data_IF_512186695636
#
_entry.id   IF_512186695636
#
_cell.length_a   1.000
_cell.length_b   1.000
_cell.length_c   1.000
_cell.angle_alpha   90.00
_cell.angle_beta   90.00
_cell.angle_gamma   90.00
#
_symmetry.space_group_name_H-M   'P 1'
#
loop_
_entity.id
_entity.type
_entity.pdbx_description
1 polymer ?
#
# COMPACT_ATOMS: atom_id res chain seq x y z
N UNK A 1 11.71 15.58 35.29
CA UNK A 1 11.01 14.52 34.25
C UNK A 1 10.97 12.94 33.83
N UNK A 2 12.26 12.54 33.40
CA UNK A 2 12.43 11.42 33.44
C UNK A 2 12.52 10.43 34.03
N UNK A 3 12.91 10.66 35.46
CA UNK A 3 12.25 9.72 36.54
C UNK A 3 10.76 9.59 37.22
N UNK A 4 10.48 10.59 37.35
CA UNK A 4 8.71 10.75 37.46
C UNK A 4 7.94 9.64 35.94
N UNK A 5 8.00 9.96 34.64
CA UNK A 5 7.60 8.75 33.67
C UNK A 5 8.26 7.71 34.02
N UNK A 6 9.08 6.87 34.39
CA UNK A 6 9.60 5.77 34.52
C UNK A 6 9.01 5.70 36.04
N UNK A 7 8.67 6.13 37.23
CA UNK A 7 7.78 5.76 38.31
C UNK A 7 6.07 5.50 37.63
N UNK A 8 5.75 6.59 36.49
CA UNK A 8 4.36 6.31 35.78
C UNK A 8 4.06 5.09 35.10
N UNK A 9 5.06 4.85 34.19
CA UNK A 9 5.15 3.32 33.55
C UNK A 9 5.22 2.25 34.57
N UNK A 10 6.29 2.08 35.64
CA UNK A 10 5.90 0.94 36.33
C UNK A 10 4.93 0.72 36.87
N UNK A 11 4.14 1.59 37.64
CA UNK A 11 2.97 2.06 38.16
C UNK A 11 2.02 1.17 36.67
N UNK A 12 1.93 1.57 36.05
CA UNK A 12 0.92 1.23 35.06
C UNK A 12 0.74 0.28 34.24
N UNK A 13 2.23 -0.67 34.20
CA UNK A 13 2.49 -2.13 33.96
C UNK A 13 2.30 -2.65 35.25
N UNK A 14 2.00 -2.46 36.29
CA UNK A 14 2.31 -3.43 37.43
C UNK A 14 0.51 -3.33 37.78
N UNK A 15 -0.68 -2.26 37.59
CA UNK A 15 -2.08 -2.20 37.06
C UNK A 15 -2.24 -2.65 36.08
N UNK A 16 -1.47 -3.11 34.65
CA UNK A 16 -2.39 -3.64 33.73
C UNK A 16 -1.58 -5.49 34.39
N UNK A 17 -0.77 -5.64 34.68
CA UNK A 17 -0.55 -7.22 35.41
C UNK A 17 -1.63 -7.79 36.30
N UNK A 18 -2.08 -6.92 36.94
CA UNK A 18 -2.76 -6.97 37.98
C UNK A 18 -4.63 -7.20 37.57
N UNK A 19 -4.78 -6.44 36.85
CA UNK A 19 -6.13 -6.34 36.46
C UNK A 19 -6.40 -6.88 34.98
N UNK A 20 -5.44 -7.03 34.05
CA UNK A 20 -6.14 -7.67 32.48
C UNK A 20 -5.50 -8.59 32.35
N UNK A 21 -6.15 -9.50 31.85
CA UNK A 21 -5.22 -11.28 31.33
C UNK A 21 -4.72 -10.78 30.01
N UNK A 22 -3.82 -11.37 29.56
CA UNK A 22 -2.68 -10.85 28.71
C UNK A 22 -3.69 -11.20 27.21
N UNK A 23 -4.75 -12.27 27.37
CA UNK A 23 -5.70 -12.59 26.27
C UNK A 23 -6.26 -11.47 25.76
N UNK A 24 -6.96 -10.62 26.95
CA UNK A 24 -7.87 -9.73 26.43
C UNK A 24 -6.96 -8.54 26.31
N UNK A 25 -5.62 -8.09 27.10
CA UNK A 25 -5.18 -7.27 26.63
C UNK A 25 -4.49 -7.27 25.08
N UNK A 26 -4.33 -8.44 24.24
CA UNK A 26 -4.46 -8.63 22.99
C UNK A 26 -5.24 -7.72 22.09
N UNK A 27 -6.52 -8.21 22.67
CA UNK A 27 -7.58 -7.97 21.78
C UNK A 27 -7.59 -6.56 22.03
N UNK A 28 -7.43 -6.27 23.20
CA UNK A 28 -6.98 -4.50 22.92
C UNK A 28 -5.91 -3.74 22.14
N UNK A 29 -5.17 -4.53 22.29
CA UNK A 29 -3.82 -3.63 21.04
C UNK A 29 -3.96 -4.20 19.71
N UNK A 30 -5.12 -4.97 19.45
CA UNK A 30 -5.12 -5.39 18.00
C UNK A 30 -6.34 -4.32 17.45
N UNK A 31 -6.90 -3.90 18.33
CA UNK A 31 -7.90 -2.58 18.48
C UNK A 31 -7.17 -1.43 18.02
N UNK A 32 -6.57 -1.02 18.69
CA UNK A 32 -5.52 0.37 18.98
C UNK A 32 -4.48 0.12 17.72
N UNK A 33 -3.77 -1.25 17.31
CA UNK A 33 -2.93 -1.02 15.83
C UNK A 33 -3.91 -1.13 14.81
N UNK A 34 -5.11 -1.76 14.57
CA UNK A 34 -5.93 -1.38 13.50
C UNK A 34 -6.30 0.28 13.55
N UNK A 35 -6.90 0.81 14.68
CA UNK A 35 -6.46 2.36 14.57
C UNK A 35 -5.63 3.22 13.87
N UNK A 36 -4.07 2.50 14.77
CA UNK A 36 -3.50 3.35 14.47
C UNK A 36 -2.64 3.21 12.92
N UNK A 37 -3.10 1.94 12.04
CA UNK A 37 -2.44 1.19 11.31
C UNK A 37 -3.66 2.20 9.91
N UNK A 38 -4.87 2.41 10.46
CA UNK A 38 -5.87 2.67 9.25
C UNK A 38 -5.68 4.91 9.40
N UNK A 39 -5.13 4.89 10.43
CA UNK A 39 -4.83 6.39 10.10
C UNK A 39 -3.42 6.89 9.81
N UNK A 40 -2.57 5.45 10.04
CA UNK A 40 -1.64 5.95 9.03
C UNK A 40 -1.94 5.51 7.05
N UNK A 41 -2.89 5.09 6.70
CA UNK A 41 -3.40 4.56 5.75
C UNK A 41 -4.11 5.91 4.72
N UNK A 42 -4.84 6.60 5.95
CA UNK A 42 -5.78 7.39 5.64
C UNK A 42 -4.78 8.72 5.37
N UNK A 43 -4.14 9.00 6.09
CA UNK A 43 -2.69 9.91 6.40
C UNK A 43 -2.37 9.89 5.13
N UNK A 44 -2.05 8.40 4.63
CA UNK A 44 -1.19 8.38 3.11
C UNK A 44 -2.16 8.70 2.07
N UNK A 45 -3.44 8.16 2.01
CA UNK A 45 -4.06 8.17 1.07
C UNK A 45 -4.41 9.57 0.55
N UNK A 46 -4.73 10.76 1.81
CA UNK A 46 -5.09 12.41 2.20
C UNK A 46 -4.06 12.84 1.59
N UNK A 47 -2.42 12.66 1.53
CA UNK A 47 -1.45 13.30 0.85
C UNK A 47 -1.51 13.18 0.32
N UNK A 48 -1.81 11.52 -0.65
CA UNK A 48 -1.72 11.70 -1.93
C UNK A 48 -2.52 12.22 -2.80
N UNK A 49 -4.01 12.03 -2.72
CA UNK A 49 -4.68 13.30 -3.34
C UNK A 49 -4.43 14.37 -3.16
N UNK A 50 -3.87 14.98 -1.92
CA UNK A 50 -3.55 17.16 -1.70
C UNK A 50 -2.47 16.88 -2.80
N UNK A 51 -1.63 16.20 -3.34
CA UNK A 51 -0.19 16.19 -4.12
C UNK A 51 -0.91 16.13 -5.29
N UNK A 52 -1.42 15.31 -5.96
CA UNK A 52 -2.33 14.84 -6.91
C UNK A 52 -3.31 15.93 -7.82
N UNK A 53 -4.04 17.05 -6.77
CA UNK A 53 -5.09 17.71 -7.00
C UNK A 53 -3.93 19.05 -7.11
N UNK A 54 -3.55 18.86 -6.44
CA UNK A 54 -2.27 20.36 -6.49
C UNK A 54 -1.32 19.98 -7.91
N UNK A 55 -1.22 19.13 -8.40
CA UNK A 55 -0.55 18.46 -10.00
C UNK A 55 -1.13 18.53 -10.88
N UNK A 56 -2.69 18.28 -10.92
CA UNK A 56 -3.47 18.81 -11.91
C UNK A 56 -3.57 20.13 -11.82
N UNK A 57 -4.30 21.15 -11.01
CA UNK A 57 -4.31 22.72 -10.94
C UNK A 57 -3.24 23.43 -11.67
N UNK A 58 -2.12 22.62 -11.37
CA UNK A 58 -0.67 23.32 -11.37
C UNK A 58 -0.90 23.27 -13.40
N UNK A 59 -0.70 21.84 -13.75
CA UNK A 59 -0.82 21.38 -15.01
C UNK A 59 -2.19 21.87 -15.78
N UNK A 60 -3.38 22.33 -14.97
CA UNK A 60 -4.24 22.67 -16.13
C UNK A 60 -3.75 24.25 -16.54
N UNK A 61 -3.07 25.25 -15.79
CA UNK A 61 -2.67 26.42 -15.65
C UNK A 61 -1.45 26.54 -16.91
N UNK A 62 -0.79 25.38 -17.46
CA UNK A 62 0.14 25.71 -18.08
C UNK A 62 0.31 24.95 -19.96
N UNK A 63 -0.51 23.95 -19.61
CA UNK A 63 -1.48 23.40 -20.91
C UNK A 63 -0.77 21.70 -21.03
N UNK A 64 -2.04 20.95 -20.81
CA UNK A 64 -1.72 19.77 -20.57
C UNK A 64 -0.44 18.55 -21.35
N UNK A 65 0.32 19.17 -22.18
CA UNK A 65 1.45 18.61 -22.52
C UNK A 65 2.91 18.30 -21.37
N UNK A 66 2.18 19.38 -20.40
CA UNK A 66 3.03 19.03 -19.03
C UNK A 66 3.54 17.62 -18.53
N UNK A 67 2.06 17.09 -18.50
CA UNK A 67 1.88 15.62 -17.46
C UNK A 67 3.00 14.25 -17.70
N UNK A 68 4.02 14.81 -18.47
CA UNK A 68 4.96 13.80 -18.81
C UNK A 68 5.92 13.77 -17.77
N UNK A 69 5.88 15.25 -17.01
CA UNK A 69 7.27 16.02 -16.27
C UNK A 69 7.37 15.07 -14.70
N UNK A 70 6.04 15.44 -14.29
CA UNK A 70 5.12 15.58 -13.10
C UNK A 70 5.98 14.14 -12.44
N UNK A 71 5.91 13.10 -13.06
CA UNK A 71 7.13 11.94 -12.22
C UNK A 71 8.44 12.60 -11.94
N UNK A 72 8.93 12.86 -12.95
CA UNK A 72 10.77 13.26 -12.89
C UNK A 72 10.77 14.19 -11.61
N UNK A 73 9.55 15.19 -11.40
CA UNK A 73 9.76 16.09 -10.53
C UNK A 73 9.32 15.32 -9.10
N UNK A 74 8.88 14.31 -8.76
CA UNK A 74 7.88 13.34 -7.84
C UNK A 74 9.19 12.64 -7.25
N UNK A 75 9.80 11.68 -8.31
CA UNK A 75 10.87 11.28 -7.84
C UNK A 75 12.61 11.55 -7.41
N UNK A 76 12.89 13.07 -7.81
CA UNK A 76 13.72 14.09 -7.87
C UNK A 76 13.37 14.29 -6.25
N UNK A 77 12.38 14.43 -5.86
CA UNK A 77 11.71 14.99 -4.12
C UNK A 77 12.10 13.97 -3.22
N UNK A 78 11.81 12.43 -3.96
CA UNK A 78 12.18 11.80 -2.90
C UNK A 78 13.34 10.77 -3.28
N UNK A 79 14.48 11.09 -4.33
CA UNK A 79 15.95 11.15 -3.73
C UNK A 79 16.39 12.07 -2.92
N UNK A 80 16.11 13.30 -3.34
CA UNK A 80 16.28 14.16 -2.16
C UNK A 80 16.32 14.13 -0.75
N UNK A 81 14.67 14.04 -0.22
CA UNK A 81 14.84 12.97 0.68
C UNK A 81 15.22 12.18 1.38
N UNK A 82 15.61 10.68 0.23
CA UNK A 82 16.21 9.74 0.77
C UNK A 82 17.92 10.00 0.70
N UNK A 83 18.55 10.77 0.21
CA UNK A 83 19.72 11.12 0.40
C UNK A 83 20.05 12.24 1.65
N UNK A 84 19.29 12.64 1.90
CA UNK A 84 19.48 14.37 2.76
C UNK A 84 19.17 13.81 4.07
N UNK A 85 17.82 13.28 4.32
CA UNK A 85 16.88 13.31 5.50
C UNK A 85 17.42 11.55 5.65
N UNK A 86 16.41 11.01 5.08
CA UNK A 86 16.45 9.34 5.25
C UNK A 86 18.38 8.82 5.51
N UNK A 87 18.87 8.88 4.93
CA UNK A 87 20.39 8.97 4.49
C UNK A 87 20.67 6.86 4.25
N UNK A 88 19.58 6.36 4.00
CA UNK A 88 19.84 4.53 4.07
C UNK A 88 18.78 4.41 2.96
N UNK A 89 19.13 3.05 2.33
CA UNK A 89 18.23 2.46 1.44
C UNK A 89 17.18 2.03 1.84
N UNK A 90 16.33 2.79 0.60
CA UNK A 90 14.60 1.89 0.88
C UNK A 90 15.28 0.62 0.62
N UNK A 91 14.39 -0.46 1.80
CA UNK A 91 13.95 -1.90 1.71
C UNK A 91 12.37 -1.78 1.14
N UNK A 92 12.10 -3.18 0.34
CA UNK A 92 10.28 -3.41 0.17
C UNK A 92 10.17 -3.74 1.27
N UNK A 93 8.64 -2.92 1.41
CA UNK A 93 7.79 -3.25 2.64
C UNK A 93 7.82 -4.73 3.37
N UNK A 94 6.96 -5.72 2.49
CA UNK A 94 6.83 -6.53 2.86
C UNK A 94 7.85 -7.63 3.41
N UNK A 95 9.27 -7.87 2.40
CA UNK A 95 10.01 -8.59 2.41
C UNK A 95 11.08 -8.18 4.09
N UNK A 96 10.54 -6.55 3.98
CA UNK A 96 11.31 -6.31 5.60
C UNK A 96 11.05 -6.28 6.39
N UNK A 97 9.54 -6.41 6.61
CA UNK A 97 8.77 -7.04 7.71
C UNK A 97 8.71 -8.51 8.35
N UNK A 98 9.04 -9.36 6.92
CA UNK A 98 8.54 -10.44 7.19
C UNK A 98 10.34 -10.95 7.74
N UNK A 99 11.18 -10.45 7.22
CA UNK A 99 13.11 -10.70 7.36
C UNK A 99 12.84 -10.05 8.93
N UNK A 100 12.08 -9.47 9.50
CA UNK A 100 11.98 -8.16 10.75
C UNK A 100 11.25 -9.13 11.44
N UNK A 101 10.49 -10.40 11.27
CA UNK A 101 9.34 -11.42 11.83
C UNK A 101 10.14 -12.73 12.41
N UNK A 102 10.89 -13.05 11.54
CA UNK A 102 11.75 -14.31 11.12
C UNK A 102 13.29 -13.84 12.07
N UNK A 103 13.67 -12.87 11.77
CA UNK A 103 15.27 -12.82 11.92
C UNK A 103 15.45 -11.62 13.33
N UNK A 104 14.30 -11.01 13.57
CA UNK A 104 14.64 -9.51 14.13
C UNK A 104 14.12 -9.03 15.34
N UNK A 105 13.24 -10.47 15.77
CA UNK A 105 12.38 -10.53 17.01
C UNK A 105 10.96 -9.87 16.73
N UNK A 106 10.38 -9.11 15.53
CA UNK A 106 9.61 -8.53 15.36
C UNK A 106 10.21 -7.13 15.50
N UNK A 107 11.08 -6.68 15.54
CA UNK A 107 11.47 -5.13 15.97
C UNK A 107 12.01 -4.59 14.52
N UNK A 108 11.18 -3.48 14.61
CA UNK A 108 11.08 -2.12 13.14
C UNK A 108 11.51 -1.04 13.50
N UNK A 109 12.57 -0.42 12.86
CA UNK A 109 13.03 0.76 13.26
C UNK A 109 11.76 1.64 13.08
N UNK A 110 12.30 2.89 14.08
CA UNK A 110 11.08 3.77 14.18
C UNK A 110 10.82 4.63 12.06
N UNK A 111 12.28 5.28 11.80
CA UNK A 111 12.25 5.53 10.83
C UNK A 111 11.06 4.95 9.59
N UNK A 112 11.15 3.93 9.64
CA UNK A 112 10.17 2.89 8.38
C UNK A 112 8.12 3.74 8.77
N UNK A 113 7.93 4.44 9.91
CA UNK A 113 6.76 4.61 10.09
C UNK A 113 6.43 5.61 9.16
N UNK A 114 7.38 6.48 8.91
CA UNK A 114 7.41 8.16 7.99
C UNK A 114 8.11 8.06 6.88
N UNK A 115 8.73 7.10 7.03
CA UNK A 115 9.76 7.32 5.17
C UNK A 115 8.17 7.21 4.57
N UNK A 116 7.32 5.78 4.80
CA UNK A 116 6.71 5.78 3.48
C UNK A 116 5.31 6.58 3.47
N UNK A 117 4.85 7.21 4.25
CA UNK A 117 3.98 8.55 4.35
C UNK A 117 4.73 9.63 3.65
N UNK A 118 6.14 9.90 3.74
CA UNK A 118 5.94 10.72 2.53
C UNK A 118 7.02 10.30 1.28
N UNK A 119 7.53 9.01 1.03
CA UNK A 119 8.45 8.85 0.06
C UNK A 119 6.67 8.01 -0.91
N UNK A 120 6.11 7.72 -0.57
CA UNK A 120 4.85 7.62 -1.75
C UNK A 120 3.88 8.28 -2.02
N UNK A 121 3.39 9.42 -1.08
CA UNK A 121 3.05 10.56 -1.87
C UNK A 121 2.95 11.23 -2.92
N UNK A 122 4.13 11.54 -2.58
CA UNK A 122 5.70 12.30 -2.94
C UNK A 122 6.05 11.38 -4.87
N UNK A 123 5.44 10.22 -4.58
CA UNK A 123 5.70 9.26 -6.15
C UNK A 123 4.69 8.89 -6.38
N UNK A 124 3.43 8.65 -5.71
CA UNK A 124 2.05 8.57 -7.04
C UNK A 124 1.54 9.76 -7.07
N UNK A 125 1.28 11.04 -5.91
CA UNK A 125 0.80 11.84 -6.48
C UNK A 125 1.14 12.86 -7.20
N UNK A 126 2.55 12.65 -7.61
CA UNK A 126 3.31 13.54 -8.90
C UNK A 126 3.43 12.02 -10.37
N UNK A 127 2.44 11.01 -10.22
CA UNK A 127 2.10 10.67 -11.41
C UNK A 127 3.00 9.10 -11.55
N UNK A 128 3.62 8.74 -10.28
CA UNK A 128 4.20 7.32 -10.66
C UNK A 128 3.53 5.88 -10.42
N UNK A 129 3.58 5.18 -11.34
CA UNK A 129 2.58 4.24 -11.26
C UNK A 129 3.18 2.85 -10.39
N UNK A 130 2.48 2.99 -9.13
CA UNK A 130 2.73 2.38 -8.24
C UNK A 130 1.25 2.15 -6.91
N UNK A 131 1.06 1.48 -6.45
CA UNK A 131 0.11 1.01 -5.23
C UNK A 131 0.69 2.14 -3.65
N UNK A 132 -0.37 1.89 -2.95
CA UNK A 132 -0.13 2.26 -1.70
C UNK A 132 0.06 1.83 -0.74
N UNK A 133 -0.56 -0.03 -0.77
CA UNK A 133 -0.61 -1.08 -0.05
C UNK A 133 0.74 -0.66 0.85
N UNK A 134 2.05 -1.14 -0.17
CA UNK A 134 3.43 -1.45 0.77
C UNK A 134 3.50 -0.49 1.38
N UNK A 135 3.75 0.97 1.26
CA UNK A 135 4.16 1.69 2.61
C UNK A 135 2.79 1.59 3.30
N UNK A 136 1.46 1.40 3.07
CA UNK A 136 0.78 1.63 4.65
C UNK A 136 1.04 0.71 5.60
N UNK A 137 1.06 -0.86 4.64
CA UNK A 137 1.13 -1.85 5.68
C UNK A 137 2.94 -2.09 6.21
N UNK A 138 4.17 -0.96 5.44
CA UNK A 138 5.07 -0.76 6.52
C UNK A 138 5.09 0.38 7.54
N UNK A 139 4.18 1.72 7.38
CA UNK A 139 4.20 2.51 8.14
C UNK A 139 3.34 1.65 9.91
N UNK A 140 2.12 0.66 9.25
CA UNK A 140 1.29 0.17 10.31
C UNK A 140 2.17 -1.03 10.57
N UNK A 141 3.03 -1.45 10.48
CA UNK A 141 3.82 -2.88 10.77
C UNK A 141 4.81 -1.98 12.31
N UNK A 142 5.58 -1.29 11.44
CA UNK A 142 6.72 0.10 12.71
C UNK A 142 5.52 0.61 13.49
N UNK A 143 4.44 0.53 13.69
CA UNK A 143 3.67 1.74 14.60
C UNK A 143 3.58 0.41 15.80
N UNK A 144 2.73 -0.41 15.20
CA UNK A 144 2.82 -2.01 15.72
C UNK A 144 3.77 -2.25 16.94
N UNK A 145 5.62 -2.37 15.56
CA UNK A 145 6.27 -3.27 16.59
C UNK A 145 6.35 -1.86 17.53
N UNK A 146 6.40 -0.56 17.38
CA UNK A 146 7.34 0.42 18.58
C UNK A 146 6.42 0.16 19.49
N UNK A 147 5.04 0.15 19.49
CA UNK A 147 4.11 0.24 20.10
C UNK A 147 4.36 -1.04 21.06
N UNK A 148 4.81 -1.84 21.03
CA UNK A 148 4.88 -3.27 21.34
C UNK A 148 5.90 -3.25 21.89
N UNK A 149 6.90 -2.71 21.59
CA UNK A 149 8.22 -2.69 22.29
C UNK A 149 8.11 -1.00 23.42
N UNK A 150 7.64 -0.55 23.27
CA UNK A 150 6.86 0.29 24.61
C UNK A 150 6.41 -0.47 25.37
N UNK A 151 5.57 -1.38 25.28
CA UNK A 151 4.31 -2.23 26.27
C UNK A 151 5.43 -3.53 26.65
N UNK A 152 6.81 -3.53 26.45
CA UNK A 152 7.14 -4.74 26.84
C UNK A 152 6.55 -6.13 26.24
N UNK A 153 5.81 -6.47 25.28
CA UNK A 153 5.65 -6.95 24.48
C UNK A 153 6.63 -8.09 24.13
N UNK A 154 6.25 -9.28 24.31
CA UNK A 154 7.07 -10.41 23.55
C UNK A 154 7.00 -10.85 22.02
N UNK A 155 8.04 -11.67 21.39
CA UNK A 155 8.40 -11.74 20.22
C UNK A 155 6.88 -11.81 19.43
N UNK A 156 6.43 -13.35 20.40
CA UNK A 156 5.50 -13.98 19.19
C UNK A 156 4.11 -13.12 19.12
N UNK A 157 3.83 -12.10 20.32
CA UNK A 157 2.47 -11.63 20.42
C UNK A 157 2.73 -10.22 19.43
N UNK A 158 4.33 -9.42 19.18
CA UNK A 158 4.54 -8.52 18.66
C UNK A 158 4.22 -8.69 16.99
N UNK A 159 4.45 -10.41 16.56
CA UNK A 159 4.58 -10.77 15.27
C UNK A 159 3.22 -10.97 15.09
N UNK A 160 2.39 -11.49 16.17
CA UNK A 160 0.84 -11.42 16.07
C UNK A 160 0.12 -9.71 15.24
N UNK A 161 0.34 -8.84 16.24
CA UNK A 161 0.41 -7.41 16.35
C UNK A 161 0.80 -6.85 15.23
N UNK A 162 2.20 -7.55 14.21
CA UNK A 162 2.44 -6.84 13.39
C UNK A 162 1.65 -6.93 12.10
N UNK A 163 0.93 -8.52 12.17
CA UNK A 163 0.12 -8.85 11.15
C UNK A 163 -1.56 -7.99 11.49
N UNK A 164 -1.62 -7.89 12.97
CA UNK A 164 -3.04 -7.12 12.78
C UNK A 164 -2.85 -5.85 12.26
N UNK A 165 -1.71 -5.33 12.26
CA UNK A 165 -1.34 -4.24 11.72
C UNK A 165 -2.10 -4.35 10.41
N UNK A 166 -1.09 -4.85 9.69
CA UNK A 166 -0.77 -5.05 8.60
C UNK A 166 -2.47 -5.40 7.60
N UNK A 167 -3.32 -6.04 8.07
CA UNK A 167 -4.63 -6.40 8.08
C UNK A 167 -5.72 -4.99 7.98
N UNK A 168 -5.02 -4.60 9.33
CA UNK A 168 -5.79 -3.21 9.55
C UNK A 168 -5.41 -2.00 8.55
N UNK A 169 -4.21 -1.81 8.06
CA UNK A 169 -3.93 -1.03 6.79
C UNK A 169 -4.61 -1.29 5.92
N UNK A 170 -4.75 -2.57 5.61
CA UNK A 170 -5.27 -3.09 4.29
C UNK A 170 -6.60 -3.37 3.95
N UNK A 171 -7.40 -3.29 5.19
CA UNK A 171 -8.53 -3.34 5.34
C UNK A 171 -8.93 -1.81 5.44
N UNK A 172 -8.43 -0.40 5.73
CA UNK A 172 -8.48 0.67 5.98
C UNK A 172 -8.15 1.09 4.31
N UNK A 173 -7.45 0.95 3.34
CA UNK A 173 -7.25 1.24 2.04
C UNK A 173 -8.87 0.86 1.48
N UNK A 174 -8.55 -0.96 1.51
CA UNK A 174 -9.66 -1.37 0.14
C UNK A 174 -11.23 -1.54 1.07
N UNK A 175 -11.22 -1.14 2.25
CA UNK A 175 -12.72 -1.18 2.86
C UNK A 175 -13.33 -2.40 2.63
N UNK A 176 -12.42 -3.32 2.52
CA UNK A 176 -12.63 -5.17 2.78
C UNK A 176 -11.64 -6.16 3.48
N UNK A 177 -12.26 -5.77 5.13
CA UNK A 177 -11.88 -6.90 6.14
C UNK A 177 -11.35 -8.42 6.11
N UNK A 178 -12.10 -8.97 5.47
CA UNK A 178 -11.87 -10.52 5.28
C UNK A 178 -10.94 -10.72 3.99
N UNK A 179 -10.93 -9.95 3.09
CA UNK A 179 -9.18 -10.08 2.66
C UNK A 179 -8.37 -9.84 2.90
N UNK A 180 -8.19 -8.75 4.12
CA UNK A 180 -6.89 -8.04 4.49
C UNK A 180 -6.82 -9.61 5.45
N UNK A 181 -7.70 -9.83 6.03
CA UNK A 181 -7.18 -11.25 7.24
C UNK A 181 -7.15 -11.96 6.27
N UNK A 182 -7.31 -12.77 5.30
CA UNK A 182 -6.63 -13.71 4.54
C UNK A 182 -5.59 -13.65 4.08
N UNK A 183 -5.05 -11.77 3.70
CA UNK A 183 -3.85 -11.89 3.04
C UNK A 183 -2.65 -11.83 4.38
N UNK A 184 -3.38 -11.09 5.74
CA UNK A 184 -2.36 -11.11 6.79
C UNK A 184 -2.15 -12.73 7.31
N UNK A 185 -2.48 -14.28 7.19
CA UNK A 185 -2.56 -15.26 6.91
C UNK A 185 -1.85 -16.01 6.45
N UNK A 186 -1.98 -15.39 5.12
CA UNK A 186 -1.35 -16.06 3.84
C UNK A 186 0.11 -15.59 3.77
N UNK A 187 0.41 -14.61 3.45
CA UNK A 187 1.52 -13.72 3.30
C UNK A 187 2.71 -13.45 5.00
N UNK A 188 1.90 -13.75 6.50
CA UNK A 188 3.07 -13.46 7.22
C UNK A 188 3.10 -15.21 7.52
N UNK A 189 2.13 -16.53 7.12
CA UNK A 189 2.35 -17.77 7.47
C UNK A 189 1.98 -17.74 8.83
N UNK A 190 0.38 -16.95 9.27
CA UNK A 190 0.19 -17.41 10.50
C UNK A 190 -0.71 -18.85 10.68
N UNK A 191 -0.69 -19.33 11.56
CA UNK A 191 -1.58 -20.56 11.78
C UNK A 191 -2.83 -20.30 11.94
N UNK A 192 -3.56 -20.49 11.32
CA UNK A 192 -5.47 -20.31 11.22
C UNK A 192 -5.45 -21.01 12.59
N UNK A 193 -5.93 -20.18 13.48
CA UNK A 193 -6.40 -20.25 15.13
C UNK A 193 -7.47 -19.16 15.29
N UNK A 194 -7.96 -19.94 16.46
CA UNK A 194 -9.04 -18.58 17.07
C UNK A 194 -8.19 -17.88 17.66
N UNK A 195 -7.15 -18.25 17.94
CA UNK A 195 -6.17 -16.85 18.99
C UNK A 195 -5.12 -16.20 17.83
N UNK A 196 -5.55 -16.19 16.55
CA UNK A 196 -4.52 -15.03 15.30
C UNK A 196 -5.78 -14.82 14.58
N UNK A 197 -7.33 -15.53 14.62
CA UNK A 197 -7.99 -14.90 13.52
C UNK A 197 -8.88 -13.82 14.49
N UNK A 198 -9.02 -13.89 15.61
CA UNK A 198 -10.03 -12.99 16.24
C UNK A 198 -9.10 -11.47 16.34
N UNK A 199 -7.58 -11.29 16.89
CA UNK A 199 -7.19 -10.66 16.92
C UNK A 199 -7.06 -9.33 15.32
N UNK A 200 -6.39 -10.33 14.43
CA UNK A 200 -6.85 -10.12 12.80
C UNK A 200 -7.94 -9.44 12.68
N UNK A 201 -9.33 -9.90 13.32
CA UNK A 201 -10.62 -9.62 12.74
C UNK A 201 -11.01 -8.48 13.40
N UNK A 202 -10.83 -7.76 14.61
CA UNK A 202 -10.74 -6.70 15.36
C UNK A 202 -9.85 -5.62 14.75
N UNK A 203 -8.61 -5.90 14.58
CA UNK A 203 -7.82 -4.81 14.19
C UNK A 203 -8.10 -4.22 12.26
N UNK A 204 -8.59 -5.22 11.94
CA UNK A 204 -9.37 -5.51 10.21
C UNK A 204 -10.45 -4.51 10.28
N UNK A 205 -11.38 -4.75 11.03
CA UNK A 205 -12.52 -4.10 11.68
C UNK A 205 -12.18 -2.56 12.18
N UNK A 206 -11.34 -2.49 12.65
CA UNK A 206 -10.83 -1.34 13.52
C UNK A 206 -10.07 -0.22 12.16
N UNK A 207 -9.78 -0.65 11.46
CA UNK A 207 -9.18 -0.09 10.25
C UNK A 207 -10.47 0.45 9.30
N UNK A 208 -11.39 -0.82 9.11
CA UNK A 208 -12.41 -0.20 7.92
C UNK A 208 -12.73 1.01 8.65
N UNK A 209 -13.33 0.76 9.79
CA UNK A 209 -14.12 1.96 10.45
C UNK A 209 -13.44 3.64 10.80
N UNK A 210 -12.26 2.79 10.81
CA UNK A 210 -10.97 4.73 10.24
C UNK A 210 -11.29 4.82 8.86
N UNK A 211 -11.09 4.39 8.21
CA UNK A 211 -11.56 4.66 6.64
C UNK A 211 -12.84 5.22 6.79
N UNK A 212 -14.36 4.67 7.02
CA UNK A 212 -15.37 4.91 6.84
C UNK A 212 -15.38 6.09 7.14
N UNK A 213 -14.84 6.59 8.72
CA UNK A 213 -14.85 7.95 9.06
C UNK A 213 -14.12 9.34 8.50
N UNK A 214 -13.38 8.61 8.30
CA UNK A 214 -12.29 9.95 7.37
C UNK A 214 -12.14 10.03 6.08
N UNK A 215 -12.61 8.55 5.24
CA UNK A 215 -12.40 8.50 3.57
C UNK A 215 -14.22 8.74 3.31
N UNK A 216 -15.25 8.20 4.09
CA UNK A 216 -16.64 7.88 3.58
C UNK A 216 -16.84 6.48 2.98
N UNK A 217 -18.32 6.07 2.57
CA UNK A 217 -18.75 4.94 1.94
C UNK A 217 -18.25 4.78 1.04
N UNK A 218 -17.82 5.51 0.13
CA UNK A 218 -17.68 5.30 -1.48
C UNK A 218 -16.79 3.98 -1.90
N UNK A 219 -17.66 3.27 -2.58
CA UNK A 219 -16.99 2.06 -2.83
C UNK A 219 -15.81 2.15 -3.87
N UNK A 220 -14.90 1.38 -3.79
CA UNK A 220 -13.38 1.48 -4.65
C UNK A 220 -14.10 1.45 -6.09
N UNK A 221 -14.68 0.16 -6.51
CA UNK A 221 -15.46 -0.73 -7.56
C UNK A 221 -16.85 -0.77 -7.39
N UNK A 222 -17.53 0.19 -8.48
CA UNK A 222 -19.08 0.40 -8.29
C UNK A 222 -19.00 -0.79 -9.92
N UNK A 223 -19.95 -2.29 -9.62
CA UNK A 223 -20.36 -2.64 -10.96
C UNK A 223 -21.49 -3.20 -10.81
N UNK A 224 -22.63 -3.67 -11.82
CA UNK A 224 -23.79 -4.68 -11.19
C UNK A 224 -23.67 -5.42 -12.01
N UNK A 225 -23.99 -6.46 -11.56
CA UNK A 225 -23.77 -7.91 -11.91
C UNK A 225 -25.42 -8.14 -12.56
N UNK A 226 -24.98 -8.21 -14.02
CA UNK A 226 -26.09 -8.50 -14.96
C UNK A 226 -26.70 -9.43 -14.97
N UNK A 227 -25.93 -10.58 -14.80
CA UNK A 227 -25.47 -12.13 -15.96
C UNK A 227 -25.28 -12.48 -14.46
N UNK A 228 -26.53 -13.69 -14.61
CA UNK A 228 -26.08 -15.06 -13.17
C UNK A 228 -25.09 -16.12 -13.94
N UNK A 229 -24.55 -16.61 -12.77
CA UNK A 229 -23.22 -17.46 -12.99
C UNK A 229 -24.16 -19.06 -13.37
N UNK A 230 -23.71 -18.95 -14.69
CA UNK A 230 -24.30 -20.57 -15.39
C UNK A 230 -22.62 -21.61 -15.10
N UNK A 231 -23.29 -22.71 -15.01
CA UNK A 231 -22.02 -23.82 -14.81
C UNK A 231 -21.14 -24.03 -15.56
N UNK A 232 -21.75 -23.21 -17.24
CA UNK A 232 -21.04 -23.86 -18.81
C UNK A 232 -19.93 -22.92 -18.59
N UNK A 233 -19.83 -21.79 -18.04
CA UNK A 233 -19.17 -20.38 -17.50
C UNK A 233 -18.11 -21.01 -16.94
N UNK A 234 -17.77 -22.09 -16.15
CA UNK A 234 -17.05 -22.67 -15.92
C UNK A 234 -15.46 -22.72 -16.38
N UNK A 235 -15.57 -23.34 -17.67
CA UNK A 235 -14.66 -23.40 -18.40
C UNK A 235 -13.61 -21.98 -19.13
N UNK A 236 -14.82 -20.78 -19.05
CA UNK A 236 -14.28 -19.37 -19.41
C UNK A 236 -13.46 -19.05 -18.26
N UNK A 237 -14.06 -19.61 -16.45
CA UNK A 237 -13.24 -18.87 -15.63
C UNK A 237 -11.96 -19.64 -15.03
N UNK A 238 -11.77 -21.12 -15.81
CA UNK A 238 -10.44 -21.90 -16.10
C UNK A 238 -9.56 -21.10 -16.83
N UNK A 239 -10.02 -20.95 -17.96
CA UNK A 239 -8.85 -20.18 -18.67
C UNK A 239 -8.77 -18.90 -18.65
N UNK A 240 -9.57 -18.29 -17.84
CA UNK A 240 -9.33 -17.02 -17.13
C UNK A 240 -7.81 -17.11 -15.90
N UNK A 241 -8.43 -18.60 -15.22
CA UNK A 241 -7.34 -19.08 -14.28
C UNK A 241 -5.66 -19.04 -14.95
N UNK A 242 -5.67 -19.78 -16.00
CA UNK A 242 -4.61 -20.46 -16.64
C UNK A 242 -4.10 -19.00 -16.85
N UNK A 243 -4.80 -18.40 -18.22
CA UNK A 243 -4.18 -16.95 -18.45
C UNK A 243 -3.85 -15.81 -17.71
N UNK A 244 -4.36 -15.58 -16.11
CA UNK A 244 -3.85 -14.81 -15.42
C UNK A 244 -2.79 -15.67 -14.47
N UNK A 245 -2.33 -17.10 -14.49
CA UNK A 245 -1.31 -17.92 -14.14
C UNK A 245 0.16 -17.20 -14.96
N UNK A 246 -0.28 -17.73 -16.49
CA UNK A 246 0.78 -16.81 -17.20
C UNK A 246 1.33 -15.49 -17.30
N UNK A 247 0.21 -14.34 -17.24
CA UNK A 247 0.28 -12.73 -16.74
C UNK A 247 1.09 -12.89 -15.36
N UNK A 248 1.09 -13.80 -14.63
CA UNK A 248 1.76 -13.85 -12.99
C UNK A 248 3.03 -13.63 -13.33
N UNK A 249 2.92 -14.95 -14.21
CA UNK A 249 4.66 -15.68 -14.41
C UNK A 249 5.64 -13.97 -15.07
N UNK A 250 5.02 -13.50 -16.20
CA UNK A 250 5.61 -13.06 -16.93
C UNK A 250 5.56 -11.71 -15.89
N UNK A 251 4.77 -10.92 -15.62
CA UNK A 251 4.95 -10.02 -14.77
C UNK A 251 6.26 -10.18 -13.79
N UNK A 252 6.13 -11.23 -13.20
CA UNK A 252 7.30 -11.60 -12.05
C UNK A 252 8.58 -11.74 -12.60
N UNK A 253 8.87 -12.07 -14.00
CA UNK A 253 9.92 -12.47 -14.69
C UNK A 253 10.56 -11.01 -15.15
N UNK A 254 9.54 -9.71 -15.51
CA UNK A 254 9.91 -8.94 -16.05
C UNK A 254 10.58 -7.83 -14.83
N UNK A 255 9.22 -7.85 -13.98
CA UNK A 255 9.62 -7.51 -12.50
C UNK A 255 11.55 -7.23 -12.16
N UNK A 256 11.68 -8.62 -12.20
CA UNK A 256 13.07 -8.77 -11.40
C UNK A 256 13.93 -8.80 -12.64
N UNK A 257 13.47 -9.18 -13.73
CA UNK A 257 14.58 -8.58 -15.00
C UNK A 257 14.93 -7.06 -15.08
N UNK A 258 13.93 -6.41 -15.34
CA UNK A 258 14.32 -4.86 -14.81
C UNK A 258 14.59 -4.62 -13.64
N UNK A 259 14.85 -5.26 -12.62
CA UNK A 259 15.51 -4.96 -11.55
C UNK A 259 16.64 -5.26 -11.73
N UNK A 260 17.16 -6.39 -12.23
CA UNK A 260 18.40 -6.68 -12.50
C UNK A 260 19.12 -5.64 -13.56
N UNK A 261 18.27 -5.58 -14.51
CA UNK A 261 18.76 -3.96 -15.24
C UNK A 261 19.54 -2.73 -14.92
N UNK A 262 18.29 -2.24 -13.60
CA UNK A 262 18.24 -1.49 -12.81
C UNK A 262 19.81 -1.22 -12.05
N UNK A 263 20.05 -2.57 -11.64
CA UNK A 263 21.13 -3.01 -10.76
C UNK A 263 22.32 -2.87 -11.67
N UNK A 264 22.45 -2.44 -12.55
CA UNK A 264 23.71 -2.33 -13.51
C UNK A 264 24.22 -0.70 -13.47
N UNK A 265 23.11 0.32 -13.00
CA UNK A 265 23.61 1.68 -12.44
C UNK A 265 24.02 1.41 -10.90
N UNK A 266 25.64 2.33 -10.54
CA UNK A 266 25.64 2.18 -9.49
C UNK A 266 25.16 3.48 -8.58
N UNK A 267 25.02 4.25 -9.61
CA UNK A 267 24.51 5.73 -8.78
C UNK A 267 22.95 6.12 -8.87
N UNK A 268 22.49 6.69 -7.57
CA UNK A 268 20.77 6.80 -8.04
C UNK A 268 20.53 7.73 -8.42
N UNK A 269 21.24 8.35 -8.62
CA UNK A 269 21.17 10.27 -9.69
C UNK A 269 20.88 9.50 -11.13
N UNK A 270 21.43 8.77 -11.78
CA UNK A 270 21.29 7.66 -13.00
C UNK A 270 20.29 7.05 -12.84
N UNK A 271 19.64 6.03 -11.85
CA UNK A 271 18.52 5.27 -12.03
C UNK A 271 17.37 6.29 -11.84
N UNK A 272 17.39 7.43 -11.48
CA UNK A 272 16.21 8.26 -11.47
C UNK A 272 16.49 9.15 -12.35
N UNK A 273 17.04 9.50 -13.50
CA UNK A 273 16.66 10.12 -14.69
C UNK A 273 16.33 8.89 -15.39
N UNK A 274 17.17 7.92 -16.03
CA UNK A 274 16.80 6.64 -16.59
C UNK A 274 15.18 6.15 -16.26
N UNK A 275 15.03 6.12 -15.22
CA UNK A 275 13.65 5.43 -15.13
C UNK A 275 12.59 6.60 -15.02
N UNK A 276 12.79 8.00 -14.74
CA UNK A 276 12.38 9.25 -14.39
C UNK A 276 11.42 9.93 -16.23
N UNK A 277 12.62 9.21 -17.13
CA UNK A 277 12.30 9.55 -18.76
C UNK A 277 11.51 8.34 -18.88
N UNK A 278 12.06 7.62 -18.58
CA UNK A 278 11.45 6.16 -19.08
C UNK A 278 9.75 6.55 -18.92
N UNK A 279 9.03 6.98 -17.30
CA UNK A 279 8.01 6.45 -16.90
C UNK A 279 7.10 7.80 -17.43
N UNK A 280 8.10 9.20 -17.70
CA UNK A 280 7.60 10.08 -18.36
C UNK A 280 7.09 9.96 -19.97
N UNK A 281 7.74 9.34 -20.84
CA UNK A 281 7.46 9.17 -21.85
C UNK A 281 6.64 8.14 -22.01
N UNK A 282 6.73 7.06 -21.03
CA UNK A 282 5.18 6.04 -20.85
C UNK A 282 4.42 6.62 -21.23
N UNK A 283 3.99 7.73 -19.87
CA UNK A 283 2.55 8.10 -19.82
C UNK A 283 2.31 9.06 -20.84
N UNK A 284 3.38 9.50 -21.32
CA UNK A 284 3.17 10.38 -22.82
C UNK A 284 2.39 10.03 -23.77
N UNK A 285 2.50 8.55 -23.88
CA UNK A 285 1.80 7.33 -25.10
C UNK A 285 0.27 6.87 -24.72
N UNK A 286 0.47 6.65 -22.86
CA UNK A 286 -0.01 5.76 -22.08
C UNK A 286 -0.50 6.66 -20.53
N UNK A 287 -1.64 7.35 -20.75
CA UNK A 287 -1.89 8.49 -19.93
C UNK A 287 -2.34 7.61 -18.77
N UNK A 288 -3.18 6.39 -19.06
CA UNK A 288 -3.85 6.15 -17.83
C UNK A 288 -2.47 5.21 -16.58
N UNK A 289 -1.38 5.28 -17.13
CA UNK A 289 -0.76 4.91 -16.29
C UNK A 289 -0.19 5.11 -15.09
N UNK A 290 -1.10 6.78 -15.02
CA UNK A 290 -0.24 7.67 -14.12
C UNK A 290 -1.63 6.99 -12.54
N UNK A 291 -0.78 7.43 -11.24
CA UNK A 291 -1.31 7.09 -10.09
C UNK A 291 -1.53 5.57 -10.14
N UNK A 292 -2.64 5.30 -9.42
CA UNK A 292 -3.08 3.32 -8.74
C UNK A 292 -3.51 3.21 -9.75
N UNK A 293 -4.25 3.64 -10.72
CA UNK A 293 -4.86 2.74 -12.08
C UNK A 293 -6.42 2.81 -11.44
N UNK A 294 -6.84 2.83 -10.47
CA UNK A 294 -8.22 2.53 -9.81
C UNK A 294 -9.43 3.41 -11.06
N UNK A 295 -9.12 4.71 -11.54
CA UNK A 295 -9.75 5.20 -12.59
C UNK A 295 -9.94 4.48 -13.82
N UNK A 296 -8.74 4.06 -14.46
CA UNK A 296 -8.99 3.08 -15.28
C UNK A 296 -9.55 1.88 -15.52
N UNK A 297 -9.62 0.81 -14.06
CA UNK A 297 -10.23 -0.22 -13.71
C UNK A 297 -11.97 0.36 -13.86
N UNK A 298 -12.49 1.22 -13.30
CA UNK A 298 -13.36 1.98 -13.03
C UNK A 298 -14.19 2.12 -14.92
N UNK A 299 -13.56 2.55 -15.29
CA UNK A 299 -14.06 2.68 -16.99
C UNK A 299 -13.99 1.57 -17.49
N UNK A 300 -13.24 0.19 -17.33
CA UNK A 300 -13.17 -0.42 -17.83
C UNK A 300 -14.39 -1.32 -17.59
N UNK A 301 -14.88 -1.69 -15.87
CA UNK A 301 -15.36 -1.91 -15.10
C UNK A 301 -17.70 -1.27 -16.06
N UNK A 302 -17.40 0.15 -16.37
CA UNK A 302 -18.34 0.69 -16.55
C UNK A 302 -18.75 0.45 -18.38
N UNK A 303 -17.78 -0.17 -18.88
CA UNK A 303 -17.40 -0.62 -20.52
C UNK A 303 -17.20 0.68 -21.26
N UNK A 304 -16.71 2.21 -20.64
CA UNK A 304 -16.41 2.75 -21.27
C UNK A 304 -14.17 2.69 -21.98
N UNK A 305 -13.84 1.89 -23.14
CA UNK A 305 -13.12 1.28 -23.19
C UNK A 305 -11.98 2.64 -23.93
N UNK A 306 -12.85 3.72 -24.21
CA UNK A 306 -12.18 5.03 -25.07
C UNK A 306 -11.51 6.12 -24.07
N UNK A 307 -12.52 6.11 -22.54
CA UNK A 307 -12.01 7.13 -21.57
C UNK A 307 -11.06 6.33 -20.84
N UNK A 308 -11.00 4.80 -20.43
CA UNK A 308 -10.64 4.27 -20.04
C UNK A 308 -9.21 4.40 -20.38
N UNK A 309 -9.00 5.08 -21.52
CA UNK A 309 -7.31 4.60 -22.53
C UNK A 309 -6.93 6.10 -22.49
N UNK A 310 -8.04 7.49 -22.08
CA UNK A 310 -7.64 8.85 -21.92
C UNK A 310 -7.35 9.48 -23.55
N UNK A 311 -6.82 10.74 -23.41
CA UNK A 311 -6.64 11.18 -24.54
C UNK A 311 -4.66 10.68 -25.30
N UNK A 312 -4.62 10.03 -25.86
CA UNK A 312 -3.41 9.17 -26.54
C UNK A 312 -3.15 10.25 -27.43
N UNK A 313 -1.96 10.45 -28.16
CA UNK A 313 -1.11 10.64 -29.77
C UNK A 313 -1.97 9.69 -30.84
N UNK A 314 -2.55 8.93 -30.27
CA UNK A 314 -3.19 7.44 -31.20
C UNK A 314 -4.75 7.78 -30.86
N UNK A 315 -5.37 9.05 -30.96
CA UNK A 315 -6.69 9.20 -30.68
C UNK A 315 -7.18 9.13 -32.10
N UNK A 316 -6.35 9.14 -33.01
CA UNK A 316 -7.15 9.65 -34.52
C UNK A 316 -7.04 7.88 -34.82
N UNK A 317 -6.50 6.69 -34.53
CA UNK A 317 -6.67 5.04 -35.01
C UNK A 317 -7.07 4.66 -33.89
N UNK A 318 -8.04 5.25 -32.96
CA UNK A 318 -8.84 4.31 -31.90
C UNK A 318 -9.99 3.95 -32.89
N UNK A 319 -10.07 4.16 -33.96
CA UNK A 319 -11.34 2.70 -34.47
C UNK A 319 -10.73 2.00 -35.04
N UNK A 320 -9.62 1.41 -34.57
CA UNK A 320 -8.90 0.24 -34.67
C UNK A 320 -8.99 -0.49 -33.71
N UNK A 321 -9.47 -1.81 -33.32
CA UNK A 321 -9.62 -2.86 -32.06
C UNK A 321 -8.36 -2.95 -31.17
N UNK A 322 -7.11 -3.24 -32.40
CA UNK A 322 -5.46 -3.36 -31.82
C UNK A 322 -5.03 -1.77 -31.38
N UNK A 323 -5.77 -0.88 -31.68
CA UNK A 323 -4.66 0.26 -30.42
C UNK A 323 -5.44 0.05 -29.08
N UNK A 324 -6.81 -0.45 -28.42
CA UNK A 324 -7.33 -0.75 -27.24
C UNK A 324 -6.78 -1.47 -26.48
N UNK A 325 -6.51 -2.57 -26.93
CA UNK A 325 -5.64 -4.15 -27.12
C UNK A 325 -4.34 -3.82 -26.86
#
# INVERSE_FOLDING_TARGET
MQRQIKILFARFYRWRYKNISNKTFIHIMSVVVGLLAGLAAVTLKNTTYFIESLVEEGITFTSTQLYFISPIIGLTLVYLYVKYVHREKLEHAISSILLAMSKKKGIINIKKIYTPLITAPLTVGFGGSVGLLGPAVASGSALSSNLSRFLHINAKTRSLLIACASAGAIASIFQSPIAAIIFAVEVFSLDLTMLSLLPLLFASISGVLTSYFFLGDETLFNFNVTEKFEIRDTFFYILLGVGTAFASIYFTRMYFGILQIFKRFKSPKYKLLVGGIAIGVMLYFIPPLYGEGFGFINHLLDGNSLEALGKTPFDKYTSNIWVVI
#
